data_IF_473163823217
#
_entry.id   IF_473163823217
#
_cell.length_a   1.000
_cell.length_b   1.000
_cell.length_c   1.000
_cell.angle_alpha   90.00
_cell.angle_beta   90.00
_cell.angle_gamma   90.00
#
_symmetry.space_group_name_H-M   'P 1'
#
loop_
_entity.id
_entity.type
_entity.pdbx_description
1 polymer ?
#
# COMPACT_ATOMS: atom_id res chain seq x y z
N UNK A 1 -12.13 11.99 9.94
CA UNK A 1 -11.25 10.67 9.94
C UNK A 1 -11.30 9.60 8.74
N UNK A 2 -12.54 8.70 9.25
CA UNK A 2 -12.46 7.83 8.21
C UNK A 2 -12.78 8.12 6.97
N UNK A 3 -14.12 8.83 6.74
CA UNK A 3 -14.57 9.27 5.30
C UNK A 3 -13.27 10.25 4.74
N UNK A 4 -11.86 10.77 5.41
CA UNK A 4 -10.96 11.59 5.17
C UNK A 4 -10.57 10.93 4.17
N UNK A 5 -10.06 9.31 4.77
CA UNK A 5 -9.09 8.43 4.31
C UNK A 5 -10.18 7.93 2.55
N UNK A 6 -11.27 8.51 2.34
CA UNK A 6 -11.84 7.71 1.16
C UNK A 6 -12.66 6.48 1.30
N UNK A 7 -13.06 6.35 2.42
CA UNK A 7 -13.72 5.11 3.01
C UNK A 7 -15.00 5.40 3.72
N UNK A 8 -15.88 4.60 2.67
CA UNK A 8 -17.35 4.46 2.94
C UNK A 8 -18.09 4.41 3.59
N UNK A 9 -19.13 5.53 4.72
CA UNK A 9 -19.38 5.56 5.90
C UNK A 9 -20.13 4.51 6.18
N UNK A 10 -20.71 3.81 5.58
CA UNK A 10 -21.86 2.57 6.24
C UNK A 10 -20.63 1.41 6.91
N UNK A 11 -19.65 1.01 6.00
CA UNK A 11 -18.69 0.64 6.44
C UNK A 11 -17.92 0.47 7.72
N UNK A 12 -17.61 1.65 8.33
CA UNK A 12 -17.24 2.03 9.50
C UNK A 12 -17.85 1.53 10.46
N UNK A 13 -18.95 0.96 10.62
CA UNK A 13 -19.61 0.48 12.14
C UNK A 13 -19.74 -1.19 12.34
N UNK A 14 -19.08 -1.93 10.74
CA UNK A 14 -18.85 -3.39 10.75
C UNK A 14 -17.43 -3.10 11.28
N UNK A 15 -16.53 -2.70 11.45
CA UNK A 15 -15.22 -3.04 11.76
C UNK A 15 -14.86 -2.44 13.22
N UNK A 16 -14.04 -3.83 13.50
CA UNK A 16 -13.60 -3.32 15.00
C UNK A 16 -12.80 -2.35 14.89
N UNK A 17 -12.28 -1.99 16.21
CA UNK A 17 -10.96 -1.21 16.41
C UNK A 17 -9.39 -1.00 15.65
N UNK A 18 -9.23 -2.72 15.63
CA UNK A 18 -7.71 -3.54 15.31
C UNK A 18 -7.87 -3.54 13.61
N UNK A 19 -9.47 -4.17 12.91
CA UNK A 19 -8.92 -3.31 11.91
C UNK A 19 -8.56 -2.46 11.24
N UNK A 20 -10.11 -1.15 12.27
CA UNK A 20 -9.68 0.17 11.60
C UNK A 20 -8.18 0.73 11.65
N UNK A 21 -7.10 0.30 12.91
CA UNK A 21 -5.84 0.56 12.64
C UNK A 21 -5.19 0.23 11.48
N UNK A 22 -5.34 -1.51 10.96
CA UNK A 22 -4.88 -1.65 10.04
C UNK A 22 -5.25 -1.02 9.09
N UNK A 23 -6.17 -0.76 8.62
CA UNK A 23 -6.79 -0.47 7.02
C UNK A 23 -6.11 1.11 7.15
N UNK A 24 -6.09 1.46 8.21
CA UNK A 24 -5.49 3.07 8.52
C UNK A 24 -3.86 3.19 8.39
N UNK A 25 -3.06 2.28 8.85
CA UNK A 25 -1.71 2.37 8.50
C UNK A 25 -1.49 1.64 6.99
N UNK A 26 -2.10 0.83 6.59
CA UNK A 26 -1.95 0.28 5.16
C UNK A 26 -2.28 1.14 4.25
N UNK A 27 -3.37 1.92 4.30
CA UNK A 27 -3.47 3.57 3.70
C UNK A 27 -2.54 4.23 3.39
N UNK A 28 -2.02 4.63 4.33
CA UNK A 28 -0.45 5.40 4.76
C UNK A 28 0.52 5.47 4.04
N UNK A 29 0.73 4.04 4.30
CA UNK A 29 1.90 3.32 4.00
C UNK A 29 1.89 3.53 1.78
N UNK A 30 0.67 3.08 1.35
CA UNK A 30 0.52 2.99 0.33
C UNK A 30 1.14 4.49 0.09
N UNK A 31 -0.15 5.40 0.62
CA UNK A 31 0.32 6.58 -0.15
C UNK A 31 1.92 7.41 -0.07
N UNK A 32 2.15 6.86 1.35
CA UNK A 32 4.24 6.98 1.63
C UNK A 32 4.42 6.86 0.12
N UNK A 33 4.41 5.22 -0.04
CA UNK A 33 4.93 5.10 -1.34
C UNK A 33 4.72 5.74 -2.82
N UNK A 34 3.51 5.58 -3.11
CA UNK A 34 2.66 6.84 -4.11
C UNK A 34 3.57 8.16 -4.04
N UNK A 35 3.87 8.87 -3.17
CA UNK A 35 4.76 10.24 -2.78
C UNK A 35 6.28 9.67 -3.59
N UNK A 36 6.55 8.76 -3.28
CA UNK A 36 8.07 8.17 -2.87
C UNK A 36 8.33 8.15 -4.85
N UNK A 37 7.03 7.14 -5.63
CA UNK A 37 7.48 6.81 -6.60
C UNK A 37 6.98 7.94 -7.34
N UNK A 38 6.41 9.09 -7.11
CA UNK A 38 6.02 10.62 -8.02
C UNK A 38 7.31 11.18 -7.65
N UNK A 39 8.48 11.24 -6.77
CA UNK A 39 9.50 11.74 -6.29
C UNK A 39 10.45 11.23 -7.09
N UNK A 40 10.48 10.32 -7.35
CA UNK A 40 11.52 9.63 -8.59
C UNK A 40 11.22 9.95 -9.80
N UNK A 41 10.24 9.92 -10.38
CA UNK A 41 9.68 10.44 -11.53
C UNK A 41 9.80 11.58 -11.65
N UNK A 42 9.49 12.35 -10.95
CA UNK A 42 10.14 14.10 -10.91
C UNK A 42 11.79 14.43 -10.80
N UNK A 43 12.63 13.61 -10.23
CA UNK A 43 14.15 13.42 -10.86
C UNK A 43 14.27 12.93 -11.76
N UNK A 44 13.93 11.90 -12.02
CA UNK A 44 14.59 11.22 -13.50
C UNK A 44 13.66 12.29 -14.66
N UNK A 45 12.60 13.25 -14.40
CA UNK A 45 12.59 14.03 -15.62
C UNK A 45 13.23 15.47 -15.51
N UNK A 46 13.45 15.67 -14.47
CA UNK A 46 14.61 16.94 -14.34
C UNK A 46 15.92 16.45 -14.53
N UNK A 47 16.33 15.40 -14.67
CA UNK A 47 17.44 14.87 -14.93
C UNK A 47 17.58 14.77 -16.75
N UNK A 48 16.59 14.09 -17.01
CA UNK A 48 15.95 14.21 -18.71
C UNK A 48 16.26 15.06 -19.46
N UNK A 49 15.55 16.44 -18.50
CA UNK A 49 15.56 17.64 -19.04
C UNK A 49 16.81 18.66 -18.99
N UNK A 50 17.73 18.24 -18.14
CA UNK A 50 18.95 18.92 -18.28
C UNK A 50 20.11 17.90 -19.18
N UNK A 51 19.46 16.96 -19.48
CA UNK A 51 20.71 16.54 -20.46
C UNK A 51 20.14 16.81 -21.70
N UNK A 52 18.63 16.84 -21.90
CA UNK A 52 18.09 17.24 -23.47
C UNK A 52 18.71 18.56 -23.98
N UNK A 53 18.86 19.80 -23.42
CA UNK A 53 19.17 20.65 -23.23
C UNK A 53 20.82 21.02 -23.35
N UNK A 54 21.51 20.15 -22.45
CA UNK A 54 23.39 20.65 -22.50
C UNK A 54 23.95 19.38 -23.07
N UNK A 55 23.27 17.89 -23.00
CA UNK A 55 24.35 16.81 -23.57
C UNK A 55 23.54 15.76 -23.90
N UNK A 56 22.40 15.98 -25.02
CA UNK A 56 21.82 14.74 -25.64
C UNK A 56 22.32 13.51 -25.97
N UNK A 57 23.59 13.58 -26.44
CA UNK A 57 24.23 12.46 -26.25
C UNK A 57 24.28 11.45 -25.74
N UNK A 58 24.17 11.65 -24.07
CA UNK A 58 24.59 10.96 -22.71
C UNK A 58 23.01 10.71 -21.97
N UNK A 59 21.96 11.35 -22.88
CA UNK A 59 21.13 11.52 -22.22
C UNK A 59 21.03 9.39 -21.59
N UNK A 60 19.77 9.50 -20.22
CA UNK A 60 20.11 8.45 -19.21
C UNK A 60 18.86 7.26 -19.86
N UNK A 61 18.94 6.57 -19.57
CA UNK A 61 17.71 5.51 -20.17
C UNK A 61 17.30 4.99 -18.77
N UNK A 62 16.29 5.32 -18.15
CA UNK A 62 15.53 5.17 -17.21
C UNK A 62 14.21 3.86 -17.41
N UNK A 63 13.93 3.50 -18.65
CA UNK A 63 13.01 2.75 -18.87
C UNK A 63 13.57 1.16 -18.35
N UNK A 64 14.54 0.96 -17.71
CA UNK A 64 15.12 -0.49 -17.35
C UNK A 64 15.04 -0.57 -16.02
N UNK A 65 14.71 0.33 -15.37
CA UNK A 65 14.84 0.68 -13.86
C UNK A 65 13.79 -0.09 -13.23
N UNK A 66 12.74 -0.47 -13.61
CA UNK A 66 11.55 -0.28 -13.46
C UNK A 66 10.65 -2.29 -13.24
N UNK A 67 11.79 -2.95 -13.78
CA UNK A 67 11.21 -4.25 -13.62
C UNK A 67 11.51 -5.10 -12.57
N UNK A 68 12.20 -4.76 -11.49
CA UNK A 68 12.72 -5.39 -10.40
C UNK A 68 11.71 -5.99 -9.18
N UNK A 69 10.30 -5.30 -9.61
CA UNK A 69 9.37 -5.87 -8.56
C UNK A 69 8.27 -6.75 -8.34
N UNK A 70 7.92 -7.53 -7.81
CA UNK A 70 6.75 -8.63 -7.88
C UNK A 70 5.32 -7.58 -7.82
N UNK A 71 4.88 -7.71 -8.88
CA UNK A 71 3.73 -6.99 -9.44
C UNK A 71 2.65 -7.36 -8.59
N UNK A 72 2.28 -6.86 -7.25
CA UNK A 72 1.31 -7.48 -6.57
C UNK A 72 -0.29 -7.47 -7.42
N UNK A 73 -0.92 -8.11 -7.63
CA UNK A 73 -2.53 -8.24 -8.10
C UNK A 73 -3.24 -7.41 -7.50
N UNK A 74 -3.74 -5.89 -8.08
CA UNK A 74 -4.74 -5.66 -6.98
C UNK A 74 -5.90 -6.26 -6.31
N UNK A 75 -5.92 -6.46 -5.37
CA UNK A 75 -7.59 -7.35 -4.37
C UNK A 75 -8.50 -6.23 -4.25
N UNK A 76 -10.02 -7.03 -4.41
CA UNK A 76 -11.50 -6.33 -4.28
C UNK A 76 -11.05 -6.01 -2.57
N UNK A 77 -11.52 -4.61 -2.59
CA UNK A 77 -12.28 -4.59 -0.77
C UNK A 77 -13.06 -5.08 -0.40
N UNK A 78 -13.72 -6.33 -1.03
CA UNK A 78 -14.63 -7.64 0.03
C UNK A 78 -13.35 -8.34 -0.04
N UNK A 79 -12.23 -8.64 -0.72
CA UNK A 79 -11.32 -9.74 -0.70
C UNK A 79 -10.49 -9.32 0.43
N UNK A 80 -10.34 -8.48 0.30
CA UNK A 80 -9.45 -7.90 1.26
C UNK A 80 -10.06 -7.76 2.87
N UNK A 81 -11.09 -7.04 2.98
CA UNK A 81 -11.91 -7.74 4.27
C UNK A 81 -12.06 -9.04 4.50
N UNK A 82 -12.50 -9.97 4.01
CA UNK A 82 -12.85 -11.46 4.08
C UNK A 82 -11.31 -11.77 4.77
N UNK A 83 -9.97 -11.67 3.79
CA UNK A 83 -8.95 -12.44 4.18
C UNK A 83 -8.29 -11.05 5.70
N UNK A 84 -8.46 -10.31 6.40
CA UNK A 84 -8.90 -9.70 7.17
C UNK A 84 -9.07 -10.33 8.56
N UNK A 85 -10.67 -10.51 8.31
CA UNK A 85 -11.45 -11.35 8.81
C UNK A 85 -10.68 -12.77 9.15
N UNK A 86 -10.53 -13.15 8.38
CA UNK A 86 -10.02 -15.29 8.59
C UNK A 86 -8.25 -14.89 9.43
N UNK A 87 -8.32 -14.03 9.10
CA UNK A 87 -6.72 -13.53 9.73
C UNK A 87 -6.65 -13.57 11.26
N UNK A 88 -7.47 -12.63 11.70
CA UNK A 88 -8.35 -12.19 13.37
C UNK A 88 -8.83 -13.14 13.69
N UNK A 89 -9.97 -14.07 12.98
CA UNK A 89 -10.38 -15.05 13.41
C UNK A 89 -9.38 -16.31 13.58
N UNK A 90 -8.63 -16.51 12.76
CA UNK A 90 -7.79 -17.64 13.11
C UNK A 90 -6.74 -17.25 14.44
N UNK A 91 -6.46 -16.00 14.43
CA UNK A 91 -5.17 -15.44 15.72
C UNK A 91 -5.90 -15.85 17.13
N UNK A 92 -7.23 -15.41 17.09
CA UNK A 92 -7.68 -15.33 18.31
C UNK A 92 -8.70 -16.90 18.49
N UNK A 93 -8.56 -17.93 17.72
CA UNK A 93 -8.61 -19.67 17.72
C UNK A 93 -7.46 -20.11 18.22
N UNK A 94 -5.96 -19.50 17.97
CA UNK A 94 -4.79 -19.99 18.43
C UNK A 94 -4.94 -19.60 20.18
N UNK A 95 -5.14 -18.69 20.48
CA UNK A 95 -4.82 -17.86 21.61
C UNK A 95 -5.82 -18.39 22.56
N UNK A 96 -7.17 -18.67 21.85
CA UNK A 96 -7.99 -19.68 23.03
C UNK A 96 -7.28 -21.15 23.37
N UNK A 97 -7.17 -21.67 22.61
CA UNK A 97 -6.31 -23.49 22.33
C UNK A 97 -5.06 -23.29 23.21
N UNK A 98 -4.65 -21.87 23.29
CA UNK A 98 -3.52 -22.01 24.48
C UNK A 98 -4.21 -22.03 25.67
N UNK A 99 -5.60 -20.93 26.30
CA UNK A 99 -6.16 -20.76 27.41
C UNK A 99 -6.61 -22.31 27.89
N UNK A 100 -6.92 -23.03 27.03
CA UNK A 100 -7.50 -24.12 27.21
C UNK A 100 -6.47 -25.29 27.75
N UNK A 101 -5.31 -25.45 27.70
CA UNK A 101 -4.36 -26.22 27.98
C UNK A 101 -3.52 -26.13 28.93
N UNK A 102 -3.92 -25.33 30.11
CA UNK A 102 -3.30 -24.66 31.45
C UNK A 102 -4.55 -24.41 32.07
#
# INVERSE_FOLDING_TARGET
>A
MWVEFGLHHSDFWDITIREYSLIIGARRKAKDAEVQAQRVLNQELGTLIQFAFHDPKNMPDFAKAGETGPRSKPMSNQEARAKLHAYFSSVAAQANSQLSNR
#
